data_IF_996235236698
#
_entry.id   IF_996235236698
#
_cell.length_a   1.000
_cell.length_b   1.000
_cell.length_c   1.000
_cell.angle_alpha   90.00
_cell.angle_beta   90.00
_cell.angle_gamma   90.00
#
_symmetry.space_group_name_H-M   'P 1'
#
loop_
_entity.id
_entity.type
_entity.pdbx_description
1 polymer ?
#
# COMPACT_ATOMS: atom_id res chain seq x y z
N UNK A 1 12.30 10.56 23.56
CA UNK A 1 11.85 10.24 22.50
C UNK A 1 11.85 9.56 21.33
N UNK A 2 12.72 9.85 20.53
CA UNK A 2 13.01 8.63 19.41
C UNK A 2 13.20 6.83 19.50
N UNK A 3 13.69 7.02 20.95
CA UNK A 3 13.64 5.27 20.94
C UNK A 3 12.25 4.26 21.42
N UNK A 4 11.11 5.61 21.73
CA UNK A 4 10.12 4.26 21.46
C UNK A 4 9.17 4.52 20.03
N UNK A 5 10.06 5.59 19.15
CA UNK A 5 9.77 5.39 18.14
C UNK A 5 9.96 4.23 17.31
N UNK A 6 11.38 4.52 17.31
CA UNK A 6 12.00 2.99 16.37
C UNK A 6 11.86 1.98 17.00
N UNK A 7 11.63 1.54 18.15
CA UNK A 7 10.81 -0.04 18.96
C UNK A 7 9.32 0.12 18.23
N UNK A 8 8.55 1.23 18.03
CA UNK A 8 7.31 0.60 17.13
C UNK A 8 7.33 0.42 15.61
N UNK A 9 8.25 1.11 15.06
CA UNK A 9 8.48 0.78 13.73
C UNK A 9 9.15 -0.60 13.75
N UNK A 10 10.32 -0.77 14.75
CA UNK A 10 10.66 -2.34 14.73
C UNK A 10 9.78 -3.55 14.56
N UNK A 11 8.76 -3.13 15.88
CA UNK A 11 7.44 -4.10 15.90
C UNK A 11 6.73 -4.08 14.53
N UNK A 12 6.40 -2.96 13.94
CA UNK A 12 5.99 -3.45 12.96
C UNK A 12 6.82 -4.17 11.33
N UNK A 13 8.35 -3.91 11.76
CA UNK A 13 8.61 -4.58 10.74
C UNK A 13 8.96 -6.35 11.12
N UNK A 14 8.86 -6.31 12.37
CA UNK A 14 9.32 -7.70 12.64
C UNK A 14 7.04 -8.13 12.07
N UNK A 15 6.46 -7.80 12.50
CA UNK A 15 5.05 -8.20 11.76
C UNK A 15 5.14 -8.84 10.77
N UNK A 16 5.61 -7.69 9.96
CA UNK A 16 5.26 -7.70 8.30
C UNK A 16 6.18 -8.69 7.51
N UNK A 17 7.51 -9.45 8.52
CA UNK A 17 8.24 -10.40 8.53
C UNK A 17 7.45 -11.55 7.92
N UNK A 18 5.89 -11.95 9.22
CA UNK A 18 5.19 -12.73 8.61
C UNK A 18 3.87 -12.65 7.89
N UNK A 19 4.02 -11.39 7.63
CA UNK A 19 2.31 -11.17 6.89
C UNK A 19 2.90 -10.13 6.01
N UNK A 20 2.27 -10.40 4.78
CA UNK A 20 2.67 -8.97 3.64
C UNK A 20 2.22 -7.62 3.58
N UNK A 21 1.46 -7.42 4.64
CA UNK A 21 0.69 -6.14 5.53
C UNK A 21 0.03 -6.10 6.73
N UNK A 22 -0.15 -5.45 6.96
CA UNK A 22 -1.20 -5.06 8.43
C UNK A 22 -2.18 -4.11 7.95
N UNK A 23 -3.51 -4.03 8.34
CA UNK A 23 -4.55 -3.17 8.71
C UNK A 23 -3.87 -2.31 9.20
N UNK A 24 -3.91 -0.79 9.33
CA UNK A 24 -4.08 0.40 10.12
C UNK A 24 -4.40 0.32 11.71
N UNK A 25 -5.92 0.08 11.67
CA UNK A 25 -6.03 -0.45 13.23
C UNK A 25 -5.62 -1.55 13.55
N UNK A 26 -4.90 -2.59 13.03
CA UNK A 26 -4.68 -3.66 13.38
C UNK A 26 -3.53 -3.65 14.07
N UNK A 27 -2.79 -2.70 13.31
CA UNK A 27 -0.88 -2.55 13.74
C UNK A 27 -1.52 -1.18 14.85
N UNK A 28 -2.48 -0.24 15.30
CA UNK A 28 -2.19 0.50 15.92
C UNK A 28 -2.72 -0.46 17.39
N UNK A 29 -3.91 -1.47 17.84
CA UNK A 29 -4.39 -2.61 18.55
C UNK A 29 -2.49 -3.02 18.68
N UNK A 30 -1.80 -3.56 17.90
CA UNK A 30 -0.55 -4.93 18.23
C UNK A 30 0.22 -3.68 18.94
N UNK A 31 0.49 -2.12 18.93
CA UNK A 31 1.14 -1.43 19.30
C UNK A 31 0.74 -0.29 20.70
N UNK A 32 -0.77 -0.42 20.64
CA UNK A 32 -1.03 0.05 21.87
C UNK A 32 -1.18 1.40 21.75
N UNK A 33 -1.50 1.94 20.26
CA UNK A 33 -1.11 3.39 20.08
C UNK A 33 -2.17 3.74 19.11
N UNK A 34 -3.04 4.61 18.67
CA UNK A 34 -3.87 5.86 18.16
C UNK A 34 -3.30 5.42 16.44
N UNK A 35 -4.25 4.99 15.37
CA UNK A 35 -3.98 5.55 14.39
C UNK A 35 -3.34 6.27 13.99
N UNK A 36 -3.64 7.06 14.28
CA UNK A 36 -2.99 9.02 13.65
C UNK A 36 -1.57 8.72 14.52
N UNK A 37 -1.16 8.18 15.29
CA UNK A 37 0.55 7.87 16.35
C UNK A 37 1.08 6.99 15.27
N UNK A 38 0.30 6.43 14.80
CA UNK A 38 1.24 5.53 13.68
C UNK A 38 1.35 6.45 12.28
N UNK A 39 0.03 7.21 11.75
CA UNK A 39 0.65 8.11 10.56
C UNK A 39 1.78 8.91 11.03
N UNK A 40 1.87 9.49 12.45
CA UNK A 40 2.70 10.33 12.42
C UNK A 40 3.79 9.57 12.93
N UNK A 41 4.36 8.59 12.89
CA UNK A 41 5.60 8.02 13.16
C UNK A 41 5.77 7.68 11.61
N UNK A 42 5.38 7.02 10.83
CA UNK A 42 5.65 6.51 9.45
C UNK A 42 5.68 8.57 8.50
N UNK A 43 5.04 9.36 8.93
CA UNK A 43 5.45 10.86 8.18
C UNK A 43 6.56 11.28 8.52
N UNK A 44 7.16 11.11 10.06
CA UNK A 44 7.83 12.16 10.74
C UNK A 44 9.46 11.65 9.78
N UNK A 45 9.92 10.91 9.32
CA UNK A 45 11.15 10.46 8.57
C UNK A 45 10.93 8.80 7.57
N UNK A 46 11.35 8.97 6.65
CA UNK A 46 11.88 7.31 6.19
C UNK A 46 12.14 6.21 6.78
N UNK A 47 10.95 5.23 7.08
CA UNK A 47 11.48 4.31 7.40
C UNK A 47 11.06 3.09 6.69
N UNK A 48 11.24 2.06 7.16
CA UNK A 48 11.80 0.32 6.51
C UNK A 48 10.26 -0.20 5.92
N UNK A 49 8.64 0.69 7.06
CA UNK A 49 7.67 0.33 6.40
C UNK A 49 7.38 1.92 6.37
N UNK A 50 5.85 1.57 5.29
CA UNK A 50 5.25 2.34 4.66
C UNK A 50 3.88 2.02 4.92
N UNK A 51 3.02 3.59 4.75
CA UNK A 51 1.33 3.44 4.74
C UNK A 51 0.62 3.56 3.48
N UNK A 52 0.13 2.59 2.42
CA UNK A 52 -0.47 2.65 1.72
C UNK A 52 -2.18 2.57 1.52
N UNK A 53 -2.84 3.45 1.72
CA UNK A 53 -3.83 3.55 2.18
C UNK A 53 -4.42 3.14 3.63
N UNK A 54 -5.51 2.24 4.16
CA UNK A 54 -5.21 1.60 5.32
C UNK A 54 -4.53 0.61 5.74
N UNK A 55 -3.43 0.54 5.13
CA UNK A 55 -2.60 -0.47 4.94
C UNK A 55 -0.94 -0.48 5.32
N UNK A 56 -0.43 -1.00 6.65
CA UNK A 56 1.03 -0.50 6.83
C UNK A 56 1.95 -2.10 5.95
N UNK A 57 2.59 -1.49 5.47
CA UNK A 57 3.55 -2.60 4.10
C UNK A 57 5.05 -2.73 4.19
N UNK A 58 6.14 -3.25 3.78
CA UNK A 58 7.37 -3.17 4.18
C UNK A 58 7.72 -1.89 2.63
N UNK A 59 8.08 -1.04 3.02
CA UNK A 59 8.84 -0.23 1.99
C UNK A 59 9.57 -1.03 0.89
N UNK A 60 8.83 -0.61 -0.48
CA UNK A 60 9.87 -1.49 -1.11
C UNK A 60 11.29 -1.35 -1.70
N UNK A 61 11.25 0.15 -1.27
CA UNK A 61 12.74 0.69 -1.49
C UNK A 61 13.62 0.10 -0.69
N UNK A 62 13.13 -0.61 0.21
CA UNK A 62 13.82 -1.13 1.40
C UNK A 62 13.55 -2.94 0.98
N UNK A 63 12.77 -3.10 -0.06
CA UNK A 63 12.90 -5.23 -0.28
C UNK A 63 12.29 -4.52 -1.14
N UNK A 64 13.58 -5.40 -1.93
CA UNK A 64 13.59 -5.55 -3.64
C UNK A 64 12.50 -6.45 -4.09
N UNK A 65 11.90 -7.54 -3.37
CA UNK A 65 11.14 -8.47 -3.77
C UNK A 65 9.55 -8.11 -3.85
N UNK A 66 8.95 -6.59 -4.40
CA UNK A 66 7.26 -6.40 -4.39
C UNK A 66 7.29 -5.00 -4.80
N UNK A 67 8.11 -4.82 -6.03
CA UNK A 67 7.28 -3.17 -6.69
C UNK A 67 6.62 -3.21 -7.60
N UNK A 68 5.27 -3.62 -6.81
CA UNK A 68 4.01 -3.34 -7.86
C UNK A 68 3.39 -2.30 -7.43
N UNK A 69 4.06 -0.97 -7.81
CA UNK A 69 3.23 0.32 -7.84
C UNK A 69 2.05 0.73 -8.48
N UNK A 70 1.00 1.02 -8.16
CA UNK A 70 0.20 1.16 -9.18
C UNK A 70 0.33 2.54 -10.14
N UNK A 71 0.87 3.29 -9.39
CA UNK A 71 1.55 4.38 -10.59
C UNK A 71 2.35 4.28 -11.52
N UNK A 72 3.50 3.37 -11.35
CA UNK A 72 4.14 2.81 -11.86
C UNK A 72 3.69 1.77 -13.47
N UNK A 73 3.17 1.17 -12.67
CA UNK A 73 2.00 0.36 -13.78
C UNK A 73 1.04 0.70 -14.57
N UNK A 74 0.87 2.33 -14.41
CA UNK A 74 -0.15 3.35 -14.83
C UNK A 74 0.24 3.35 -16.79
N UNK A 75 1.38 3.84 -16.61
CA UNK A 75 2.84 3.96 -17.44
C UNK A 75 3.04 2.90 -18.62
N UNK A 76 2.60 1.33 -18.03
CA UNK A 76 3.14 0.32 -18.83
C UNK A 76 2.05 -0.26 -19.36
N UNK A 77 2.41 -0.91 -20.60
CA UNK A 77 1.46 -1.44 -21.62
C UNK A 77 0.49 -0.84 -22.17
N UNK A 78 0.99 0.47 -22.30
CA UNK A 78 -0.11 1.24 -22.89
C UNK A 78 -0.92 1.02 -24.04
N UNK A 79 -0.09 0.52 -25.12
CA UNK A 79 -1.21 0.11 -26.19
C UNK A 79 -1.76 -1.11 -26.14
N UNK A 80 -1.59 -2.04 -25.59
CA UNK A 80 -2.06 -3.59 -25.58
C UNK A 80 -3.20 -2.98 -24.34
N UNK A 81 -3.29 -2.20 -23.26
CA UNK A 81 -4.08 -1.76 -22.45
C UNK A 81 -5.23 -0.82 -22.94
N UNK A 82 -5.26 -0.13 -24.31
CA UNK A 82 -5.72 0.55 -24.79
C UNK A 82 -6.81 -0.59 -26.12
N UNK A 83 -6.04 -1.57 -26.31
CA UNK A 83 -6.33 -2.47 -27.41
C UNK A 83 -7.35 -3.02 -26.74
N UNK A 84 -7.17 -3.68 -25.08
CA UNK A 84 -7.90 -4.56 -24.37
C UNK A 84 -8.76 -3.25 -24.35
N UNK A 85 -9.30 -2.33 -24.18
CA UNK A 85 -10.19 -1.74 -23.57
C UNK A 85 -11.30 -1.35 -25.20
N UNK A 86 -10.23 -1.54 -26.31
CA UNK A 86 -11.14 -1.49 -27.60
C UNK A 86 -12.04 -2.34 -27.62
N UNK A 87 -11.77 -3.46 -27.39
CA UNK A 87 -12.37 -4.92 -27.49
C UNK A 87 -13.76 -4.91 -26.55
N UNK A 88 -13.25 -4.72 -25.22
CA UNK A 88 -14.42 -4.47 -24.26
C UNK A 88 -15.24 -3.51 -24.45
N UNK A 89 -15.10 -2.40 -25.60
CA UNK A 89 -15.97 -1.73 -25.62
C UNK A 89 -16.97 -2.26 -26.13
N UNK A 90 -16.39 -3.18 -27.23
CA UNK A 90 -17.94 -3.91 -28.27
C UNK A 90 -18.45 -4.89 -28.00
N UNK A 91 -18.47 -5.16 -26.14
CA UNK A 91 -19.19 -5.76 -25.55
C UNK A 91 -20.42 -5.19 -24.65
N UNK A 92 -19.85 -4.01 -24.79
CA UNK A 92 -20.89 -3.10 -23.94
C UNK A 92 -22.62 -3.12 -24.97
N UNK A 93 -23.90 -2.84 -24.32
CA UNK A 93 -24.97 -3.22 -24.96
C UNK A 93 -25.71 -2.20 -24.42
N UNK A 94 -27.15 -1.73 -24.88
CA UNK A 94 -27.94 -0.59 -24.63
C UNK A 94 -28.54 -0.95 -23.44
N UNK A 95 -28.48 -0.24 -22.91
CA UNK A 95 -28.80 -0.11 -21.13
C UNK A 95 -28.09 -0.46 -20.13
N UNK A 96 -26.48 -1.48 -20.82
CA UNK A 96 -25.54 -0.96 -19.71
C UNK A 96 -24.90 -0.16 -18.72
N UNK A 97 -24.81 -0.17 -17.84
CA UNK A 97 -24.10 0.88 -17.02
C UNK A 97 -22.53 0.44 -16.58
N UNK A 98 -21.91 1.40 -16.65
CA UNK A 98 -20.53 1.48 -16.69
C UNK A 98 -19.84 2.33 -15.90
N UNK A 99 -19.18 1.82 -14.69
CA UNK A 99 -18.39 2.83 -13.86
C UNK A 99 -16.60 2.88 -14.26
N UNK A 100 -16.10 4.05 -13.82
CA UNK A 100 -14.47 4.50 -14.42
C UNK A 100 -13.88 4.92 -13.45
#
# INVERSE_FOLDING_TARGET
METRRAERINKLTQALKRSDKIHLKDAANLLRVSEMTIRRDLSAEPTSVILLGGYVVMDPKSNNANNYFVSDQQAKQVEEKRLIGQLAARLIVENDTVFF
#
